data_IF_591737912019
#
_entry.id   IF_591737912019
#
_cell.length_a   1.000
_cell.length_b   1.000
_cell.length_c   1.000
_cell.angle_alpha   90.00
_cell.angle_beta   90.00
_cell.angle_gamma   90.00
#
_symmetry.space_group_name_H-M   'P 1'
#
loop_
_entity.id
_entity.type
_entity.pdbx_description
1 polymer ?
#
# COMPACT_ATOMS: atom_id res chain seq x y z
N UNK A 1 10.16 -13.28 5.21
CA UNK A 1 9.47 -13.52 3.92
C UNK A 1 9.19 -14.55 3.65
N UNK A 2 10.33 -15.64 3.03
CA UNK A 2 10.00 -17.09 2.07
C UNK A 2 9.23 -18.18 3.15
N UNK A 3 8.90 -18.13 4.29
CA UNK A 3 7.68 -18.96 5.08
C UNK A 3 6.72 -18.61 4.55
N UNK A 4 6.56 -17.89 4.22
CA UNK A 4 5.32 -17.23 3.76
C UNK A 4 4.87 -17.40 2.30
N UNK A 5 5.35 -17.51 1.64
CA UNK A 5 6.08 -17.56 0.20
C UNK A 5 5.03 -19.07 -0.54
N UNK A 6 5.45 -19.88 0.26
CA UNK A 6 5.10 -21.54 -0.25
C UNK A 6 4.12 -21.55 0.30
N UNK A 7 3.15 -20.98 1.22
CA UNK A 7 1.94 -21.42 1.93
C UNK A 7 0.61 -20.63 0.25
N UNK A 8 1.08 -19.46 -0.05
CA UNK A 8 0.21 -19.23 -1.09
C UNK A 8 -0.38 -20.08 -2.40
N UNK A 9 0.99 -20.81 -3.18
CA UNK A 9 0.90 -21.33 -4.10
C UNK A 9 -0.11 -22.67 -3.96
N UNK A 10 -0.03 -23.34 -2.77
CA UNK A 10 -1.34 -24.63 -2.28
C UNK A 10 -2.56 -24.58 -2.28
N UNK A 11 -3.61 -22.45 -2.40
CA UNK A 11 -4.44 -22.79 -2.23
C UNK A 11 -5.53 -22.62 -3.79
N UNK A 12 -5.07 -22.66 -4.95
CA UNK A 12 -5.70 -22.96 -5.64
C UNK A 12 -6.29 -23.92 -6.05
N UNK A 13 -7.58 -24.24 -6.00
CA UNK A 13 -8.72 -25.26 -5.90
C UNK A 13 -9.73 -25.23 -5.57
N UNK A 14 -10.82 -24.24 -6.45
CA UNK A 14 -12.06 -23.94 -6.46
C UNK A 14 -12.65 -23.57 -7.84
N UNK A 15 -13.07 -23.78 -8.71
CA UNK A 15 -13.65 -23.36 -9.79
C UNK A 15 -15.62 -23.13 -9.39
N UNK A 16 -15.71 -21.96 -9.74
CA UNK A 16 -17.19 -21.89 -9.88
C UNK A 16 -17.34 -20.54 -10.55
N UNK A 17 -18.33 -20.79 -11.85
CA UNK A 17 -19.15 -20.19 -12.82
C UNK A 17 -19.68 -18.91 -12.18
N UNK A 18 -19.43 -17.68 -13.44
CA UNK A 18 -19.64 -16.58 -13.71
C UNK A 18 -21.60 -16.18 -14.37
N UNK A 19 -21.84 -15.33 -12.96
CA UNK A 19 -23.33 -14.57 -13.18
C UNK A 19 -22.94 -13.21 -13.45
N UNK A 20 -23.42 -12.55 -14.55
CA UNK A 20 -23.08 -10.64 -14.57
C UNK A 20 -24.49 -10.50 -14.27
N UNK A 21 -24.42 -9.11 -13.60
CA UNK A 21 -25.66 -8.58 -12.75
C UNK A 21 -25.44 -7.15 -12.95
N UNK A 22 -26.63 -6.32 -13.67
CA UNK A 22 -26.94 -5.12 -13.70
C UNK A 22 -26.62 -3.78 -12.92
N UNK A 23 -26.02 -3.20 -13.02
CA UNK A 23 -25.84 -2.33 -12.24
C UNK A 23 -27.39 -1.12 -12.54
N UNK A 24 -28.17 -0.58 -11.26
CA UNK A 24 -28.97 0.54 -11.15
C UNK A 24 -28.24 1.27 -10.26
N UNK A 25 -28.46 2.54 -10.64
CA UNK A 25 -27.91 3.98 -9.89
C UNK A 25 -29.26 4.36 -9.07
N UNK A 26 -29.09 4.52 -7.68
CA UNK A 26 -29.38 5.61 -6.74
C UNK A 26 -28.80 6.40 -5.99
N UNK A 27 -28.87 7.41 -6.18
CA UNK A 27 -28.56 8.84 -5.73
C UNK A 27 -28.96 8.76 -4.27
N UNK A 28 -28.12 8.73 -2.82
CA UNK A 28 -28.30 9.05 -2.01
C UNK A 28 -27.49 10.65 -1.27
N UNK A 29 -28.73 11.30 -1.34
CA UNK A 29 -28.38 12.59 -0.39
C UNK A 29 -28.04 12.58 0.72
N UNK A 30 -26.48 12.89 1.79
CA UNK A 30 -26.13 13.42 2.54
C UNK A 30 -26.14 13.96 3.02
N UNK A 31 -26.68 14.40 4.22
CA UNK A 31 -27.56 15.90 4.43
C UNK A 31 -25.71 16.46 5.24
N UNK A 32 -25.58 17.42 5.30
CA UNK A 32 -24.36 17.84 6.00
C UNK A 32 -24.08 17.94 7.04
N UNK A 33 -23.33 17.42 8.05
CA UNK A 33 -23.22 17.77 9.39
C UNK A 33 -22.31 19.10 9.14
N UNK A 34 -22.66 20.15 9.83
CA UNK A 34 -21.96 21.28 10.29
C UNK A 34 -20.14 21.26 11.23
N UNK A 35 -19.46 21.06 11.06
CA UNK A 35 -18.03 21.08 11.68
C UNK A 35 -18.03 22.43 12.82
N UNK A 36 -17.79 21.88 13.89
CA UNK A 36 -17.73 23.00 15.38
C UNK A 36 -16.42 22.57 14.74
N UNK A 37 -16.02 24.13 15.62
CA UNK A 37 -14.87 24.82 15.46
C UNK A 37 -14.26 24.51 17.07
N UNK A 38 -13.60 22.77 17.20
CA UNK A 38 -13.38 22.18 18.37
C UNK A 38 -12.08 23.35 18.94
N UNK A 39 -11.91 24.06 20.22
CA UNK A 39 -10.72 25.02 20.43
C UNK A 39 -10.44 24.47 21.79
N UNK A 40 -10.34 22.83 21.62
CA UNK A 40 -9.17 21.97 22.68
C UNK A 40 -7.88 22.47 22.57
N UNK A 41 -7.40 22.67 23.45
CA UNK A 41 -5.57 22.64 23.53
C UNK A 41 -5.24 21.33 23.57
N UNK A 42 -4.46 20.89 22.35
CA UNK A 42 -4.45 19.69 22.15
C UNK A 42 -3.90 18.53 23.21
N UNK A 43 -3.95 17.71 24.51
CA UNK A 43 -3.60 17.45 25.12
C UNK A 43 -1.93 17.16 24.58
N UNK A 44 -0.91 17.45 25.46
CA UNK A 44 0.40 16.99 25.50
C UNK A 44 0.63 15.53 25.75
N UNK A 45 0.89 14.98 24.64
CA UNK A 45 0.94 13.30 24.47
C UNK A 45 2.10 13.17 25.53
N UNK A 46 2.32 12.62 26.05
CA UNK A 46 3.54 12.00 27.27
C UNK A 46 4.15 11.08 26.81
N UNK A 47 4.56 10.96 25.36
CA UNK A 47 4.88 9.30 25.29
C UNK A 47 6.40 8.74 26.14
N UNK A 48 6.18 8.43 27.22
CA UNK A 48 7.01 6.96 27.46
C UNK A 48 7.31 5.94 27.11
N UNK A 49 8.07 5.71 25.91
CA UNK A 49 8.86 4.41 25.55
C UNK A 49 9.48 3.73 26.76
N UNK A 50 9.40 4.10 27.99
CA UNK A 50 10.37 2.86 29.21
C UNK A 50 8.89 2.58 29.49
N UNK A 51 7.76 2.77 29.67
CA UNK A 51 6.69 2.51 30.21
C UNK A 51 6.24 0.99 29.44
N UNK A 52 7.12 0.07 29.57
CA UNK A 52 6.64 -1.49 29.17
C UNK A 52 5.50 -2.30 29.49
N UNK A 53 4.94 -1.66 30.84
CA UNK A 53 3.29 -2.00 31.33
C UNK A 53 2.26 -1.31 30.00
N UNK A 54 1.99 -0.26 29.84
CA UNK A 54 1.46 0.10 29.00
C UNK A 54 1.93 -0.56 27.82
N UNK A 55 3.20 -0.69 27.28
CA UNK A 55 3.09 -1.18 25.95
C UNK A 55 2.65 -2.83 25.34
N UNK A 56 2.93 -3.09 26.40
CA UNK A 56 1.69 -5.07 26.53
C UNK A 56 0.77 -5.05 27.56
N UNK A 57 0.17 -4.18 27.76
CA UNK A 57 -0.98 -3.96 28.65
C UNK A 57 -2.06 -5.21 27.65
N UNK A 58 -1.98 -5.13 26.49
CA UNK A 58 -3.16 -5.86 25.55
C UNK A 58 -2.68 -6.98 24.93
N UNK A 59 -1.59 -7.30 25.98
CA UNK A 59 -0.70 -8.80 25.85
C UNK A 59 -0.79 -9.74 26.86
N UNK A 60 -0.96 -10.73 26.65
CA UNK A 60 -0.66 -12.44 27.64
C UNK A 60 0.82 -12.44 28.01
N UNK A 61 1.14 -12.78 28.91
CA UNK A 61 2.50 -13.77 28.67
C UNK A 61 3.04 -14.54 28.00
N UNK A 62 2.24 -15.41 27.81
CA UNK A 62 2.22 -16.51 26.89
C UNK A 62 2.53 -15.66 25.22
N UNK A 63 1.53 -14.46 24.73
CA UNK A 63 1.73 -13.70 23.35
C UNK A 63 3.70 -13.16 23.68
N UNK A 64 3.72 -12.95 24.97
CA UNK A 64 5.57 -12.36 25.03
C UNK A 64 6.34 -13.10 24.52
N UNK A 65 6.27 -14.11 25.64
CA UNK A 65 7.08 -15.64 25.70
C UNK A 65 7.51 -15.89 24.39
N UNK A 66 5.84 -15.74 23.31
CA UNK A 66 6.44 -16.40 21.86
C UNK A 66 6.94 -15.52 21.29
N UNK A 67 6.53 -13.99 21.45
CA UNK A 67 6.93 -13.23 20.75
C UNK A 67 8.82 -12.94 20.84
N UNK A 68 9.16 -13.14 21.91
CA UNK A 68 10.35 -13.37 22.31
C UNK A 68 11.05 -14.51 21.91
N UNK A 69 10.28 -15.36 21.96
CA UNK A 69 11.28 -16.89 21.43
C UNK A 69 11.33 -16.39 19.75
N UNK A 70 10.49 -16.25 19.15
CA UNK A 70 10.18 -16.08 17.78
C UNK A 70 11.38 -15.32 17.35
N UNK A 71 11.48 -14.15 17.88
CA UNK A 71 12.04 -12.74 17.76
C UNK A 71 13.97 -13.84 17.84
N UNK A 72 14.12 -14.36 18.80
CA UNK A 72 15.31 -15.31 18.63
C UNK A 72 15.59 -15.92 18.06
N UNK A 73 14.61 -16.95 17.37
CA UNK A 73 14.85 -17.17 16.34
C UNK A 73 15.11 -17.00 14.50
N UNK A 74 14.38 -16.15 14.47
CA UNK A 74 14.57 -14.93 13.47
C UNK A 74 15.64 -14.14 13.69
N UNK A 75 16.37 -14.02 14.36
CA UNK A 75 17.40 -13.22 14.43
C UNK A 75 19.02 -13.93 14.12
N UNK A 76 18.48 -15.32 13.65
CA UNK A 76 19.36 -16.03 13.35
C UNK A 76 19.38 -16.27 12.16
N UNK A 77 20.86 -16.07 11.38
CA UNK A 77 20.61 -15.33 9.76
C UNK A 77 20.32 -16.75 9.26
N UNK A 78 20.92 -18.33 9.86
CA UNK A 78 21.54 -19.27 8.95
C UNK A 78 19.79 -19.59 9.11
N UNK A 79 18.81 -19.56 10.24
CA UNK A 79 17.72 -20.06 9.87
C UNK A 79 16.65 -19.39 8.80
N UNK A 80 16.75 -18.15 9.09
CA UNK A 80 15.90 -17.77 8.33
C UNK A 80 16.20 -17.79 6.77
N UNK A 81 17.14 -17.79 6.32
CA UNK A 81 18.07 -17.87 5.30
C UNK A 81 17.55 -19.25 4.48
N UNK A 82 17.37 -20.25 5.14
CA UNK A 82 17.03 -21.58 4.80
C UNK A 82 16.02 -21.91 5.72
N UNK A 83 15.08 -20.98 5.52
CA UNK A 83 13.87 -21.54 6.46
C UNK A 83 12.53 -21.80 5.37
N UNK A 84 12.78 -21.76 4.18
CA UNK A 84 12.44 -22.84 3.25
C UNK A 84 12.42 -24.11 3.31
N UNK A 85 13.63 -24.68 3.38
CA UNK A 85 14.37 -26.25 2.91
C UNK A 85 13.54 -26.45 4.49
N UNK A 86 13.86 -25.72 5.64
CA UNK A 86 13.73 -26.39 6.69
C UNK A 86 12.15 -26.87 7.06
N UNK A 87 11.37 -25.85 6.40
CA UNK A 87 9.98 -25.96 6.72
C UNK A 87 9.49 -27.60 5.80
N UNK A 88 9.89 -27.34 4.37
CA UNK A 88 10.01 -28.72 3.61
C UNK A 88 10.30 -29.87 4.01
N UNK A 89 11.08 -29.87 4.67
CA UNK A 89 11.80 -30.80 5.31
C UNK A 89 11.08 -31.54 6.79
N UNK A 90 10.78 -30.56 7.47
CA UNK A 90 9.92 -30.91 8.51
C UNK A 90 8.61 -31.08 7.79
N UNK A 91 7.92 -30.47 7.20
CA UNK A 91 6.65 -31.30 6.15
C UNK A 91 6.97 -32.57 6.08
N UNK A 92 7.63 -32.95 5.08
CA UNK A 92 8.27 -34.48 4.44
C UNK A 92 8.39 -35.28 5.71
N UNK A 93 9.17 -35.23 6.98
CA UNK A 93 9.20 -35.94 8.32
C UNK A 93 7.94 -35.99 8.88
N UNK A 94 7.19 -34.74 9.32
CA UNK A 94 6.36 -34.90 10.39
C UNK A 94 4.79 -34.81 9.73
N UNK A 95 5.13 -34.85 8.38
CA UNK A 95 3.65 -34.83 7.82
C UNK A 95 3.22 -33.29 7.50
N UNK A 96 2.27 -33.11 6.94
CA UNK A 96 1.77 -32.04 6.58
C UNK A 96 0.44 -31.09 7.96
N UNK A 97 0.07 -32.18 8.40
CA UNK A 97 -0.66 -31.93 9.41
C UNK A 97 -0.34 -31.34 10.80
N UNK A 98 0.89 -32.13 11.12
CA UNK A 98 1.76 -32.32 12.38
C UNK A 98 2.34 -30.44 12.56
N UNK A 99 3.33 -30.11 11.55
CA UNK A 99 3.90 -29.26 11.29
C UNK A 99 3.24 -28.34 10.90
N UNK A 100 1.78 -27.80 10.52
CA UNK A 100 1.36 -27.29 10.65
C UNK A 100 0.22 -26.64 11.70
N UNK A 101 0.74 -28.01 12.87
CA UNK A 101 0.12 -27.50 14.28
C UNK A 101 1.25 -26.89 15.25
N UNK A 102 2.61 -27.05 14.27
CA UNK A 102 3.37 -26.83 15.40
C UNK A 102 4.06 -24.87 14.77
N UNK A 103 4.31 -25.07 13.27
CA UNK A 103 4.51 -23.78 12.70
C UNK A 103 3.21 -22.71 12.98
N UNK A 104 1.46 -22.74 13.38
CA UNK A 104 0.92 -22.13 12.77
C UNK A 104 0.55 -20.92 14.22
N UNK A 105 0.55 -21.82 15.27
CA UNK A 105 0.51 -20.83 16.38
C UNK A 105 1.88 -20.12 17.12
N UNK A 106 3.16 -20.92 16.54
CA UNK A 106 4.38 -20.16 16.55
C UNK A 106 4.70 -18.85 16.07
N UNK A 107 4.52 -19.15 14.27
CA UNK A 107 4.81 -18.23 13.41
C UNK A 107 3.85 -17.26 13.09
N UNK A 108 2.67 -18.11 12.29
CA UNK A 108 1.37 -17.59 11.80
C UNK A 108 0.77 -16.26 12.69
N UNK A 109 0.32 -17.20 14.13
CA UNK A 109 -0.06 -15.94 14.79
C UNK A 109 0.91 -15.26 14.99
N UNK A 110 2.16 -14.74 14.74
CA UNK A 110 2.95 -13.82 15.35
C UNK A 110 2.86 -12.65 13.93
N UNK A 111 2.98 -13.23 12.27
CA UNK A 111 3.38 -12.45 11.32
C UNK A 111 2.09 -12.16 10.50
N UNK A 112 1.07 -13.44 10.46
CA UNK A 112 -0.54 -12.91 10.23
C UNK A 112 -1.29 -12.99 10.58
N UNK A 113 -2.21 -11.82 10.10
CA UNK A 113 -3.40 -11.10 10.54
C UNK A 113 -4.74 -11.69 10.78
N UNK A 114 -4.74 -12.48 10.29
CA UNK A 114 -5.93 -13.44 10.08
C UNK A 114 -5.65 -14.71 8.38
N UNK A 115 -6.34 -15.63 8.78
CA UNK A 115 -6.31 -16.51 7.34
C UNK A 115 -7.75 -16.65 6.62
N UNK A 116 -8.56 -16.05 7.49
CA UNK A 116 -9.88 -16.10 7.10
C UNK A 116 -10.17 -14.49 7.15
N UNK A 117 -11.62 -13.59 6.99
CA UNK A 117 -11.93 -12.27 6.40
C UNK A 117 -12.67 -12.38 8.07
N UNK A 118 -12.82 -13.70 8.13
CA UNK A 118 -13.39 -13.78 9.99
C UNK A 118 -12.35 -13.27 10.87
N UNK A 119 -11.30 -14.05 10.82
CA UNK A 119 -9.94 -13.74 11.47
C UNK A 119 -9.75 -12.39 11.54
N UNK A 120 -9.24 -11.86 10.01
CA UNK A 120 -9.48 -10.40 10.07
C UNK A 120 -10.00 -9.64 10.64
N UNK A 121 -11.52 -9.63 10.74
CA UNK A 121 -12.18 -8.92 10.96
C UNK A 121 -11.77 -9.06 12.56
N UNK A 122 -11.76 -10.21 13.20
CA UNK A 122 -11.76 -10.24 14.46
C UNK A 122 -10.72 -9.24 15.43
N UNK A 123 -9.88 -9.51 15.14
CA UNK A 123 -8.35 -8.71 14.70
C UNK A 123 -8.69 -7.33 14.97
N UNK A 124 -8.94 -6.89 13.80
CA UNK A 124 -9.48 -5.10 13.51
C UNK A 124 -10.26 -5.07 15.01
N UNK A 125 -11.08 -5.53 15.06
CA UNK A 125 -12.26 -5.28 16.19
C UNK A 125 -11.13 -5.02 17.67
N UNK A 126 -10.55 -6.36 17.78
CA UNK A 126 -9.66 -6.32 18.96
C UNK A 126 -8.76 -4.99 19.08
N UNK A 127 -8.06 -4.96 18.39
CA UNK A 127 -7.20 -3.52 17.83
C UNK A 127 -7.73 -2.21 18.35
N UNK A 128 -9.36 -2.31 17.28
CA UNK A 128 -9.75 -1.00 17.59
C UNK A 128 -10.28 -1.13 19.18
N UNK A 129 -10.48 -1.85 20.01
CA UNK A 129 -10.81 -1.82 20.73
C UNK A 129 -9.73 -1.59 21.97
N UNK A 130 -8.42 -0.93 21.54
CA UNK A 130 -6.85 -1.33 22.04
C UNK A 130 -6.57 0.82 21.48
N UNK A 131 -7.62 0.76 20.75
CA UNK A 131 -7.24 2.19 20.11
C UNK A 131 -6.23 2.11 19.74
N UNK A 132 -6.43 1.18 18.48
CA UNK A 132 -5.36 1.07 17.15
C UNK A 132 -6.26 0.62 15.89
N UNK A 133 -5.89 2.05 14.90
CA UNK A 133 -6.12 1.10 13.46
C UNK A 133 -5.51 0.27 12.98
N UNK A 134 -6.00 -0.60 11.91
CA UNK A 134 -5.28 -1.65 11.25
C UNK A 134 -5.35 -1.32 9.33
N UNK A 135 -3.86 -1.62 8.78
CA UNK A 135 -4.09 -1.54 7.81
C UNK A 135 -3.34 -3.18 6.93
N UNK A 136 -4.71 -3.48 6.34
CA UNK A 136 -4.97 -4.50 5.97
C UNK A 136 -4.09 -4.75 4.62
N UNK A 137 -3.19 -5.95 4.87
CA UNK A 137 -2.43 -6.54 4.08
C UNK A 137 -2.95 -7.88 2.70
N UNK A 138 -3.18 -7.88 1.96
CA UNK A 138 -3.94 -9.45 1.65
C UNK A 138 -2.02 -10.24 1.02
N UNK A 139 -1.57 -10.98 1.21
CA UNK A 139 -0.11 -11.61 0.63
C UNK A 139 -0.41 -11.90 -0.59
N UNK A 140 0.07 -11.05 -1.71
CA UNK A 140 -0.16 -11.69 -3.29
C UNK A 140 1.45 -11.74 -3.62
N UNK A 141 1.78 -12.33 -4.76
CA UNK A 141 2.40 -12.27 -5.31
C UNK A 141 2.40 -11.70 -7.25
N UNK A 142 3.46 -11.05 -7.43
CA UNK A 142 3.50 -10.12 -8.07
C UNK A 142 3.05 -11.31 -9.31
N UNK A 143 2.18 -10.91 -10.38
CA UNK A 143 2.11 -11.88 -11.81
C UNK A 143 3.09 -12.07 -12.64
N UNK A 144 2.91 -13.12 -13.05
CA UNK A 144 3.76 -13.59 -14.46
C UNK A 144 2.81 -13.44 -15.88
N UNK A 145 1.43 -13.90 -15.60
CA UNK A 145 0.11 -14.16 -16.06
C UNK A 145 -1.08 -13.31 -16.10
N UNK A 146 -1.46 -12.67 -16.94
CA UNK A 146 -2.77 -11.99 -17.23
C UNK A 146 -3.71 -12.43 -16.30
N UNK A 147 -4.16 -13.51 -16.40
CA UNK A 147 -5.05 -14.55 -16.48
C UNK A 147 -4.84 -14.65 -15.10
N UNK A 148 -4.41 -14.42 -13.93
CA UNK A 148 -3.73 -14.17 -12.50
C UNK A 148 -4.35 -12.91 -11.67
N UNK A 149 -4.55 -11.97 -12.67
CA UNK A 149 -4.68 -10.51 -11.79
C UNK A 149 -6.33 -10.55 -11.73
N UNK A 150 -7.47 -10.95 -12.79
CA UNK A 150 -8.42 -11.02 -12.20
C UNK A 150 -9.07 -12.03 -10.67
N UNK A 151 -8.21 -13.02 -10.52
CA UNK A 151 -8.40 -13.90 -9.29
C UNK A 151 -7.84 -12.59 -7.87
N UNK A 152 -6.67 -12.16 -8.56
CA UNK A 152 -6.24 -10.91 -7.50
C UNK A 152 -7.22 -10.04 -6.83
N UNK A 153 -7.83 -9.32 -8.22
CA UNK A 153 -8.65 -7.88 -7.85
C UNK A 153 -10.16 -8.59 -7.34
N UNK A 154 -10.31 -9.82 -7.69
CA UNK A 154 -11.34 -10.03 -7.07
C UNK A 154 -11.42 -10.94 -5.37
N UNK A 155 -10.45 -11.44 -4.95
CA UNK A 155 -9.95 -11.72 -3.95
C UNK A 155 -9.44 -9.95 -3.13
N UNK A 156 -8.65 -8.92 -3.53
CA UNK A 156 -9.02 -7.15 -3.17
C UNK A 156 -10.03 -7.25 -2.81
N UNK A 157 -11.08 -6.84 -3.93
CA UNK A 157 -12.31 -6.90 -3.25
C UNK A 157 -13.25 -7.00 -2.59
N UNK A 158 -13.20 -8.28 -2.61
CA UNK A 158 -13.83 -9.37 -1.35
C UNK A 158 -13.14 -9.35 0.23
N UNK A 159 -11.66 -9.27 0.13
CA UNK A 159 -11.32 -8.24 1.53
C UNK A 159 -11.54 -6.88 2.31
N UNK A 160 -11.64 -6.82 0.93
CA UNK A 160 -12.19 -4.91 1.25
C UNK A 160 -13.87 -4.95 1.97
N UNK A 161 -15.11 -5.59 1.15
CA UNK A 161 -16.14 -5.58 1.88
C UNK A 161 -16.02 -6.99 2.73
N UNK A 162 -15.47 -7.46 3.29
CA UNK A 162 -15.01 -8.27 4.75
C UNK A 162 -14.56 -7.42 5.63
N UNK A 163 -13.53 -6.38 5.30
CA UNK A 163 -12.88 -5.67 6.64
C UNK A 163 -14.06 -4.33 7.00
N UNK A 164 -15.22 -4.07 6.09
CA UNK A 164 -15.78 -2.87 5.87
C UNK A 164 -17.15 -3.11 6.65
N UNK A 165 -17.16 -4.56 6.39
CA UNK A 165 -18.80 -4.49 7.35
C UNK A 165 -19.50 -4.47 8.44
N UNK A 166 -18.28 -4.37 9.43
CA UNK A 166 -18.21 -3.54 10.63
C UNK A 166 -17.12 -2.10 10.52
N UNK A 167 -17.98 -1.65 10.75
CA UNK A 167 -17.06 0.17 10.89
C UNK A 167 -16.71 0.50 12.34
N UNK A 168 -15.25 0.71 12.24
CA UNK A 168 -14.33 1.04 13.51
C UNK A 168 -14.46 2.63 13.57
N UNK A 169 -13.82 3.27 14.49
CA UNK A 169 -13.63 4.73 14.60
C UNK A 169 -12.51 5.30 13.55
N UNK A 170 -11.60 4.60 13.20
CA UNK A 170 -10.49 4.72 12.80
C UNK A 170 -10.42 4.89 11.28
N UNK A 171 -11.51 4.18 10.03
CA UNK A 171 -11.96 3.97 9.52
C UNK A 171 -10.86 2.80 8.72
N UNK A 172 -11.28 2.31 7.12
CA UNK A 172 -10.22 1.30 6.79
C UNK A 172 -9.53 1.57 6.03
N UNK A 173 -8.44 0.51 5.98
CA UNK A 173 -7.35 0.87 5.59
C UNK A 173 -6.77 -0.56 4.53
N UNK A 174 -6.34 -0.56 3.44
CA UNK A 174 -6.17 -1.41 2.78
C UNK A 174 -4.76 -1.26 1.72
N UNK A 175 -3.70 -1.96 2.03
CA UNK A 175 -2.48 -1.98 1.42
C UNK A 175 -2.55 -2.61 -0.17
N UNK A 176 -2.24 -2.26 -1.34
CA UNK A 176 -2.49 -2.94 -2.17
C UNK A 176 -0.47 -3.45 -3.15
N UNK A 177 -1.07 -4.29 -3.93
CA UNK A 177 0.55 -4.16 -4.75
C UNK A 177 -0.18 -3.99 -5.95
N UNK A 178 -0.01 -3.24 -7.05
CA UNK A 178 0.13 -2.76 -8.53
C UNK A 178 0.26 -4.25 -8.95
N UNK A 179 1.24 -4.98 -9.02
CA UNK A 179 2.29 -6.19 -9.41
C UNK A 179 1.52 -7.18 -9.29
N UNK A 180 -0.15 -7.05 -8.50
CA UNK A 180 -0.60 -8.01 -8.15
C UNK A 180 -1.84 -8.16 -9.27
N UNK A 181 -2.15 -7.25 -10.25
CA UNK A 181 -3.12 -6.55 -11.49
C UNK A 181 -1.83 -6.45 -12.67
N UNK A 182 -1.14 -6.57 -12.34
CA UNK A 182 0.31 -6.38 -13.86
C UNK A 182 1.09 -6.83 -13.81
N UNK A 183 1.47 -7.31 -15.40
CA UNK A 183 2.81 -7.97 -15.31
C UNK A 183 4.35 -7.27 -15.09
N UNK A 184 5.08 -8.13 -14.45
CA UNK A 184 6.43 -7.43 -14.65
C UNK A 184 7.03 -6.97 -15.56
N UNK A 185 6.63 -7.37 -17.05
CA UNK A 185 7.38 -6.87 -18.34
C UNK A 185 6.55 -5.65 -18.39
N UNK A 186 5.45 -5.30 -18.57
CA UNK A 186 4.61 -4.28 -18.41
C UNK A 186 5.25 -3.40 -17.76
N UNK A 187 5.41 -3.59 -16.34
CA UNK A 187 5.73 -2.66 -14.99
C UNK A 187 7.62 -2.03 -15.67
N UNK A 188 7.75 -2.99 -16.29
CA UNK A 188 9.10 -2.35 -16.63
C UNK A 188 9.34 -1.54 -17.92
N UNK A 189 8.44 -2.06 -18.58
CA UNK A 189 8.31 -1.57 -19.76
C UNK A 189 8.03 0.04 -19.77
N UNK A 190 6.75 0.03 -18.86
CA UNK A 190 6.37 1.53 -18.77
C UNK A 190 7.39 2.42 -17.93
N UNK A 191 8.27 1.67 -17.08
CA UNK A 191 8.95 2.24 -16.11
C UNK A 191 10.44 2.76 -16.77
N UNK A 192 10.41 2.60 -17.85
CA UNK A 192 11.47 3.22 -18.92
C UNK A 192 11.31 4.12 -19.89
N UNK A 193 10.05 4.63 -19.72
CA UNK A 193 9.09 5.99 -20.44
C UNK A 193 9.85 7.11 -19.91
N UNK A 194 10.24 8.19 -20.46
CA UNK A 194 10.10 9.08 -20.29
C UNK A 194 9.26 9.69 -19.21
N UNK A 195 9.77 11.07 -18.16
CA UNK A 195 8.55 11.36 -17.35
C UNK A 195 7.72 12.23 -18.06
N UNK A 196 7.97 12.66 -19.54
CA UNK A 196 6.81 13.41 -19.98
C UNK A 196 5.45 12.20 -20.79
N UNK A 197 6.50 11.18 -21.40
CA UNK A 197 5.14 10.42 -21.75
C UNK A 197 4.65 9.25 -20.38
N UNK A 198 5.24 8.78 -19.45
CA UNK A 198 4.79 8.90 -18.18
C UNK A 198 3.51 9.29 -17.70
N UNK A 199 3.56 10.87 -17.65
CA UNK A 199 2.94 11.98 -17.43
C UNK A 199 1.14 11.58 -18.57
N UNK A 200 2.03 11.47 -19.31
CA UNK A 200 0.52 11.32 -20.67
C UNK A 200 -0.04 9.82 -20.42
N UNK A 201 0.74 8.83 -19.87
CA UNK A 201 0.63 7.71 -19.40
C UNK A 201 -1.10 7.24 -17.93
N UNK A 202 -0.35 8.61 -17.41
CA UNK A 202 -1.30 8.74 -16.22
C UNK A 202 -2.37 9.28 -16.55
N UNK A 203 -2.74 10.59 -17.26
CA UNK A 203 -3.71 10.91 -17.78
C UNK A 203 -4.48 10.44 -18.60
N UNK A 204 -3.98 9.31 -19.56
CA UNK A 204 -4.92 8.94 -20.78
C UNK A 204 -5.43 7.28 -19.91
N UNK A 205 -5.08 7.08 -18.76
CA UNK A 205 -4.96 5.84 -18.29
C UNK A 205 -6.61 6.16 -17.05
N UNK A 206 -6.00 7.12 -16.78
CA UNK A 206 -7.39 7.91 -15.61
C UNK A 206 -8.78 7.83 -16.74
N UNK A 207 -8.49 8.35 -17.94
CA UNK A 207 -9.33 8.69 -18.71
C UNK A 207 -10.05 7.06 -19.03
N UNK A 208 -9.15 6.38 -19.99
CA UNK A 208 -9.39 4.87 -20.20
C UNK A 208 -10.41 4.38 -18.39
N UNK A 209 -10.15 4.26 -17.50
CA UNK A 209 -10.81 3.79 -16.13
C UNK A 209 -12.12 4.70 -16.23
N UNK A 210 -12.46 5.56 -16.79
CA UNK A 210 -13.73 6.26 -16.97
C UNK A 210 -14.48 6.01 -17.65
N UNK A 211 -14.23 5.67 -19.16
CA UNK A 211 -14.51 5.60 -20.50
C UNK A 211 -14.66 4.14 -20.61
N UNK A 212 -13.95 3.41 -20.56
CA UNK A 212 -13.26 1.94 -20.95
C UNK A 212 -12.88 2.38 -23.02
N UNK A 213 -12.91 3.61 -22.98
CA UNK A 213 -12.58 3.51 -24.65
C UNK A 213 -10.94 3.31 -24.89
N UNK A 214 -10.44 2.75 -25.87
CA UNK A 214 -9.23 2.00 -25.83
C UNK A 214 -8.42 3.47 -26.71
N UNK A 215 -9.02 3.75 -27.27
CA UNK A 215 -8.97 4.85 -27.85
C UNK A 215 -7.82 6.05 -27.08
N UNK A 216 -8.07 6.00 -26.00
CA UNK A 216 -7.09 6.58 -24.85
C UNK A 216 -5.60 6.41 -24.86
N UNK A 217 -5.41 5.07 -25.25
CA UNK A 217 -4.08 4.61 -24.82
C UNK A 217 -3.81 4.05 -26.52
N UNK A 218 -3.97 4.56 -27.86
CA UNK A 218 -3.76 4.38 -28.78
C UNK A 218 -2.40 4.45 -29.28
N UNK A 219 -1.94 6.06 -29.00
CA UNK A 219 -0.92 6.76 -28.96
C UNK A 219 0.71 6.12 -28.43
N UNK A 220 -0.23 5.10 -27.17
CA UNK A 220 1.02 4.16 -26.78
C UNK A 220 1.77 3.18 -27.43
N UNK A 221 0.86 2.63 -28.67
CA UNK A 221 1.69 1.33 -29.48
C UNK A 221 2.63 2.26 -30.36
N UNK A 222 2.84 3.52 -30.86
CA UNK A 222 3.88 4.24 -31.32
C UNK A 222 4.75 4.65 -31.01
N UNK A 223 4.42 4.29 -29.61
CA UNK A 223 5.83 4.98 -28.87
C UNK A 223 7.01 3.81 -28.12
N UNK A 224 8.39 4.18 -28.83
CA UNK A 224 9.20 3.46 -28.64
C UNK A 224 9.48 3.13 -27.29
N UNK A 225 9.54 1.43 -27.12
CA UNK A 225 9.46 1.06 -25.52
C UNK A 225 8.39 0.13 -24.97
N UNK A 226 7.12 0.96 -25.89
CA UNK A 226 5.98 0.77 -25.05
C UNK A 226 5.24 -0.70 -26.23
N UNK A 227 5.61 -1.09 -26.99
CA UNK A 227 5.26 -2.12 -27.96
C UNK A 227 4.72 -3.31 -27.12
N UNK A 228 3.34 -3.59 -27.94
CA UNK A 228 3.17 -4.94 -27.26
C UNK A 228 2.38 -4.45 -25.38
N UNK A 229 2.67 -3.79 -25.21
CA UNK A 229 1.66 -3.77 -24.00
C UNK A 229 0.16 -3.37 -23.46
N UNK A 230 -0.17 -2.71 -24.34
CA UNK A 230 -1.56 -2.02 -24.70
C UNK A 230 -2.63 -3.12 -24.26
N UNK A 231 -2.74 -4.42 -24.80
CA UNK A 231 -3.58 -4.90 -24.15
C UNK A 231 -3.67 -5.43 -22.91
N UNK A 232 -2.70 -6.07 -22.16
CA UNK A 232 -2.60 -6.15 -21.05
C UNK A 232 -2.43 -5.13 -20.09
N UNK A 233 -2.39 -3.71 -21.02
CA UNK A 233 -2.44 -2.33 -19.82
C UNK A 233 -4.05 -2.15 -19.42
N UNK A 234 -4.92 -2.10 -20.54
CA UNK A 234 -5.99 -2.03 -20.87
C UNK A 234 -6.54 -3.39 -20.32
N UNK A 235 -6.59 -4.54 -19.78
CA UNK A 235 -6.89 -5.16 -19.08
C UNK A 235 -6.58 -4.81 -17.70
N UNK A 236 -5.38 -4.91 -16.98
CA UNK A 236 -4.91 -4.30 -15.52
C UNK A 236 -6.03 -3.16 -15.48
N UNK A 237 -5.73 -2.18 -16.27
CA UNK A 237 -6.94 -1.12 -15.67
C UNK A 237 -8.16 -0.99 -15.70
N UNK A 238 -8.59 -2.18 -16.11
CA UNK A 238 -10.07 -2.43 -16.23
C UNK A 238 -10.02 -2.64 -14.49
N UNK A 239 -9.17 -3.94 -14.35
CA UNK A 239 -9.14 -3.99 -12.72
C UNK A 239 -9.17 -3.39 -11.71
N UNK A 240 -8.26 -2.34 -12.12
CA UNK A 240 -7.39 -1.46 -11.28
C UNK A 240 -8.57 -0.48 -10.57
N UNK A 241 -9.22 -0.39 -11.39
CA UNK A 241 -10.40 0.56 -11.82
C UNK A 241 -11.56 0.38 -11.06
N UNK A 242 -12.34 -1.01 -11.24
CA UNK A 242 -12.95 -1.57 -10.43
C UNK A 242 -12.27 -1.45 -8.78
N UNK A 243 -10.97 -2.14 -8.58
CA UNK A 243 -10.41 -2.15 -7.07
C UNK A 243 -10.85 -0.68 -6.74
N UNK A 244 -10.47 0.19 -7.09
CA UNK A 244 -10.25 1.65 -6.88
C UNK A 244 -11.59 2.32 -6.40
N UNK A 245 -13.03 1.54 -7.56
CA UNK A 245 -14.03 2.33 -7.29
C UNK A 245 -14.96 1.35 -5.85
N UNK A 246 -14.49 0.36 -5.86
CA UNK A 246 -14.94 -0.87 -4.90
C UNK A 246 -14.43 -0.24 -3.47
N UNK A 247 -12.90 0.99 -3.28
CA UNK A 247 -12.69 1.19 -2.53
C UNK A 247 -13.64 2.89 -2.28
N UNK A 248 -14.07 3.32 -3.54
CA UNK A 248 -14.80 4.63 -3.00
C UNK A 248 -15.87 4.29 -2.17
N UNK A 249 -16.30 3.13 -2.69
CA UNK A 249 -18.02 2.84 -2.25
C UNK A 249 -17.84 1.96 -0.97
N UNK A 250 -17.00 1.36 -0.82
CA UNK A 250 -16.41 0.83 0.87
C UNK A 250 -15.83 2.12 1.92
N UNK A 251 -15.46 3.40 1.83
CA UNK A 251 -14.71 3.98 2.34
C UNK A 251 -13.39 3.49 2.81
N UNK A 252 -13.09 2.69 2.20
CA UNK A 252 -11.51 2.32 2.23
C UNK A 252 -10.37 2.78 1.23
N UNK A 253 -9.45 3.57 2.52
CA UNK A 253 -8.21 3.91 1.54
C UNK A 253 -7.11 2.96 1.21
N UNK A 254 -7.12 2.95 0.02
CA UNK A 254 -5.90 1.84 -0.41
C UNK A 254 -4.78 2.69 -0.58
N UNK A 255 -3.95 2.30 0.42
CA UNK A 255 -2.02 2.54 0.06
C UNK A 255 -1.65 1.39 -1.00
N UNK A 256 -0.99 2.02 -2.36
CA UNK A 256 -0.07 1.32 -2.97
C UNK A 256 1.39 1.43 -2.59
N UNK A 257 2.08 -0.27 -2.38
CA UNK A 257 3.24 -0.65 -1.85
C UNK A 257 3.88 -0.03 -3.13
N UNK A 258 5.24 -0.08 -2.39
CA UNK A 258 6.33 0.63 -3.14
C UNK A 258 7.06 -0.68 -3.37
N UNK A 259 7.74 -1.15 -4.70
CA UNK A 259 8.11 -2.73 -4.95
C UNK A 259 9.78 -2.01 -5.24
N UNK A 260 10.46 -2.54 -6.29
CA UNK A 260 11.61 -2.50 -6.58
C UNK A 260 11.59 -1.37 -7.77
N UNK A 261 13.11 -0.92 -7.53
CA UNK A 261 13.03 0.56 -7.92
C UNK A 261 12.99 0.65 -9.63
N UNK A 262 13.25 -0.80 -10.49
CA UNK A 262 13.01 -0.96 -12.24
C UNK A 262 11.39 -0.70 -12.14
N UNK A 263 10.46 -0.92 -11.24
CA UNK A 263 8.83 -0.49 -11.43
C UNK A 263 8.38 0.43 -10.90
N UNK A 264 8.98 0.58 -9.57
CA UNK A 264 8.50 2.13 -9.07
C UNK A 264 7.51 3.54 -9.95
N UNK A 265 8.60 3.26 -10.77
CA UNK A 265 8.02 4.77 -12.04
C UNK A 265 6.62 4.17 -12.69
N UNK A 266 6.23 3.10 -13.07
CA UNK A 266 5.23 2.83 -13.43
C UNK A 266 4.38 2.40 -12.60
N UNK A 267 4.41 1.71 -11.04
CA UNK A 267 3.39 1.60 -9.93
C UNK A 267 2.93 3.06 -9.54
N UNK A 268 4.13 3.92 -9.29
CA UNK A 268 3.62 5.29 -9.65
C UNK A 268 2.78 5.77 -9.90
N UNK A 269 3.19 5.94 -11.56
CA UNK A 269 2.23 6.12 -12.97
C UNK A 269 0.25 5.49 -12.60
N UNK A 270 0.83 4.17 -12.02
CA UNK A 270 -0.76 4.15 -12.57
C UNK A 270 -1.60 4.32 -11.21
N UNK A 271 -0.41 4.42 -9.74
CA UNK A 271 -1.44 4.91 -8.65
C UNK A 271 -2.13 6.35 -9.01
N UNK A 272 -0.75 7.24 -9.57
CA UNK A 272 -1.79 8.42 -10.10
C UNK A 272 -2.95 8.68 -10.99
N UNK A 273 -2.79 7.60 -11.73
CA UNK A 273 -3.92 7.55 -12.41
C UNK A 273 -4.96 6.74 -11.84
N UNK A 274 -5.08 6.44 -10.91
CA UNK A 274 -6.43 6.08 -9.68
C UNK A 274 -6.51 6.84 -9.04
N UNK A 275 -5.78 7.62 -8.33
CA UNK A 275 -5.83 8.88 -7.84
C UNK A 275 -6.82 9.84 -8.35
N UNK A 276 -6.52 9.98 -9.64
CA UNK A 276 -6.99 10.90 -10.91
C UNK A 276 -8.59 10.59 -11.05
N UNK A 277 -8.97 9.29 -10.63
CA UNK A 277 -10.43 8.78 -10.73
C UNK A 277 -10.88 8.86 -9.46
N UNK A 278 -10.23 8.23 -8.36
CA UNK A 278 -10.85 8.08 -6.99
C UNK A 278 -10.99 8.90 -5.78
N UNK A 279 -9.76 9.86 -6.23
CA UNK A 279 -10.01 10.92 -5.12
C UNK A 279 -10.69 12.16 -5.36
N UNK A 280 -12.04 12.20 -4.71
CA UNK A 280 -12.59 13.70 -5.80
C UNK A 280 -13.08 14.08 -4.43
N UNK A 281 -13.33 13.47 -3.21
CA UNK A 281 -13.87 14.35 -2.20
C UNK A 281 -13.01 13.44 -0.91
N UNK A 282 -11.97 13.07 -0.74
CA UNK A 282 -11.15 12.53 0.29
C UNK A 282 -9.65 11.65 -0.46
N UNK A 283 -8.61 11.65 0.27
CA UNK A 283 -7.54 10.81 -0.74
C UNK A 283 -7.73 9.43 -0.08
N UNK A 284 -8.06 8.78 -1.23
CA UNK A 284 -8.64 7.04 -1.29
C UNK A 284 -7.37 6.61 -1.53
N UNK A 285 -6.62 6.71 -2.64
CA UNK A 285 -5.33 6.24 -2.73
C UNK A 285 -4.36 7.04 -2.73
N UNK A 286 -3.09 6.72 -1.89
CA UNK A 286 -1.93 7.17 -1.37
C UNK A 286 -0.95 5.86 -1.50
N UNK A 287 -0.02 6.81 -2.12
CA UNK A 287 1.13 6.42 -2.77
C UNK A 287 2.66 5.94 -1.12
N UNK A 288 3.48 5.20 -1.34
CA UNK A 288 4.04 4.55 -1.16
C UNK A 288 5.65 5.69 -1.42
N UNK A 289 5.99 6.22 -0.62
CA UNK A 289 7.68 6.97 -0.22
C UNK A 289 8.81 6.07 0.43
N UNK A 290 10.16 5.54 -0.58
CA UNK A 290 10.66 4.66 0.08
C UNK A 290 11.74 5.43 0.17
N UNK A 291 12.03 5.89 1.82
CA UNK A 291 13.23 7.52 2.11
C UNK A 291 15.13 6.36 2.15
N UNK A 292 14.75 5.23 1.48
CA UNK A 292 16.40 4.63 1.35
C UNK A 292 16.49 5.24 -0.13
N UNK A 293 16.30 5.21 -0.74
CA UNK A 293 16.06 5.79 -2.19
C UNK A 293 16.84 6.97 -2.60
N UNK A 294 17.81 7.29 -3.20
CA UNK A 294 18.28 8.62 -2.89
C UNK A 294 17.22 9.71 -3.74
N UNK A 295 16.37 9.12 -4.66
CA UNK A 295 15.67 10.13 -5.42
C UNK A 295 14.36 10.20 -4.82
N UNK A 296 13.75 9.76 -3.27
CA UNK A 296 12.40 9.37 -2.59
C UNK A 296 12.20 11.06 -2.92
N UNK A 297 12.42 11.98 -2.24
CA UNK A 297 12.37 13.28 -1.78
C UNK A 297 11.65 13.81 -3.34
N UNK A 298 12.97 13.58 -4.04
CA UNK A 298 12.18 14.56 -5.44
C UNK A 298 11.47 14.05 -5.97
N UNK A 299 10.27 12.61 -6.05
CA UNK A 299 9.84 11.64 -6.67
C UNK A 299 8.20 12.35 -5.73
N UNK A 300 8.41 12.78 -3.91
CA UNK A 300 7.50 12.61 -3.38
C UNK A 300 7.13 14.10 -3.83
N UNK A 301 8.10 15.03 -4.40
CA UNK A 301 7.94 16.71 -4.37
C UNK A 301 7.23 16.97 -5.58
N UNK A 302 7.59 15.50 -6.99
CA UNK A 302 7.03 15.26 -7.84
C UNK A 302 5.32 14.91 -7.72
N UNK A 303 5.21 14.38 -7.19
CA UNK A 303 3.74 13.71 -6.76
C UNK A 303 2.75 14.59 -6.14
N UNK A 304 3.46 15.36 -4.89
CA UNK A 304 3.01 16.42 -4.73
C UNK A 304 2.82 17.63 -5.47
N UNK A 305 3.21 17.94 -5.93
CA UNK A 305 3.43 19.22 -7.45
C UNK A 305 2.29 18.77 -8.48
N UNK A 306 2.39 16.93 -8.70
CA UNK A 306 1.27 16.86 -9.58
C UNK A 306 0.15 16.59 -8.99
N UNK A 307 0.00 16.82 -8.05
CA UNK A 307 -1.45 16.71 -7.50
C UNK A 307 -2.09 18.18 -7.61
N UNK A 308 -1.29 19.18 -6.93
CA UNK A 308 -1.34 20.09 -6.83
C UNK A 308 -1.59 21.18 -8.24
N UNK A 309 -1.20 21.28 -9.27
CA UNK A 309 -1.85 20.89 -10.78
C UNK A 309 -2.93 20.38 -11.09
N UNK A 310 -3.57 19.21 -10.85
CA UNK A 310 -4.32 18.59 -10.93
C UNK A 310 -5.70 19.21 -10.58
N UNK A 311 -5.29 20.42 -9.40
CA UNK A 311 -6.61 20.34 -8.49
C UNK A 311 -7.26 21.68 -9.35
N UNK A 312 -7.31 21.66 -10.77
CA UNK A 312 -7.77 22.41 -11.87
C UNK A 312 -8.24 21.76 -13.00
N UNK A 313 -9.88 22.04 -12.73
CA UNK A 313 -10.56 22.28 -13.77
C UNK A 313 -10.46 20.76 -14.50
N UNK A 314 -11.75 20.07 -13.67
CA UNK A 314 -12.66 19.63 -14.91
C UNK A 314 -14.10 18.82 -13.95
N UNK A 315 -14.73 19.69 -13.58
CA UNK A 315 -15.88 20.29 -13.61
C UNK A 315 -16.27 22.08 -13.76
N UNK A 316 -17.42 22.23 -14.41
CA UNK A 316 -17.63 24.00 -14.75
C UNK A 316 -18.02 24.22 -14.04
N UNK A 317 -17.84 25.75 -13.89
CA UNK A 317 -18.13 27.10 -13.41
C UNK A 317 -18.97 26.72 -11.82
N UNK A 318 -17.82 26.34 -10.87
CA UNK A 318 -18.54 26.60 -9.32
C UNK A 318 -18.47 25.56 -8.63
N UNK A 319 -18.10 24.05 -8.68
CA UNK A 319 -17.40 23.48 -7.77
C UNK A 319 -16.24 23.80 -7.16
N UNK A 320 -16.17 24.61 -5.98
CA UNK A 320 -15.64 25.26 -5.56
C UNK A 320 -14.95 24.27 -3.81
N UNK A 321 -15.30 23.09 -4.06
CA UNK A 321 -14.79 22.28 -3.12
C UNK A 321 -14.60 20.50 -3.49
N UNK A 322 -13.79 20.38 -4.60
CA UNK A 322 -13.26 19.37 -4.72
C UNK A 322 -11.34 19.96 -4.34
N UNK A 323 -11.07 19.14 -2.71
CA UNK A 323 -9.68 19.11 -2.43
C UNK A 323 -8.78 18.44 -2.79
N UNK A 324 -8.26 18.51 -3.63
CA UNK A 324 -7.09 16.78 -3.63
C UNK A 324 -6.28 17.04 -1.84
N UNK A 325 -6.76 15.65 -1.48
CA UNK A 325 -6.18 15.59 -0.41
C UNK A 325 -4.52 14.89 -0.81
N UNK A 326 -3.85 15.07 -0.33
CA UNK A 326 -2.26 14.96 -0.82
C UNK A 326 -1.99 14.20 0.31
N UNK A 327 -1.95 12.52 -0.07
CA UNK A 327 -1.71 11.49 1.21
C UNK A 327 -0.23 10.79 0.68
N UNK A 328 0.35 10.33 1.38
CA UNK A 328 1.63 9.30 1.41
C UNK A 328 2.09 8.44 2.59
N UNK A 329 2.64 7.44 2.09
CA UNK A 329 3.04 6.31 3.23
C UNK A 329 4.52 6.47 3.21
N UNK A 330 4.96 7.44 4.36
CA UNK A 330 6.46 7.17 4.20
C UNK A 330 7.35 6.00 4.36
N UNK A 331 7.96 4.99 4.49
CA UNK A 331 8.91 4.15 4.59
C UNK A 331 10.24 4.07 4.45
N UNK A 332 10.85 3.50 5.24
CA UNK A 332 12.18 3.36 4.93
C UNK A 332 12.51 2.64 3.73
N UNK A 333 12.13 1.46 3.53
CA UNK A 333 12.85 0.53 2.46
C UNK A 333 12.20 -1.03 2.95
N UNK A 334 12.00 -1.72 2.00
CA UNK A 334 12.27 -3.16 2.36
C UNK A 334 13.34 -4.25 1.47
N UNK A 335 13.76 -3.41 0.29
CA UNK A 335 14.60 -3.67 -0.98
C UNK A 335 16.02 -3.76 -1.34
N UNK A 336 16.61 -2.80 0.20
CA UNK A 336 18.18 -2.09 0.14
C UNK A 336 18.93 -3.19 -0.25
N UNK A 337 18.59 -4.55 0.19
CA UNK A 337 20.08 -5.49 -0.64
C UNK A 337 19.91 -5.91 -1.81
N UNK A 338 18.72 -6.22 -1.95
CA UNK A 338 18.34 -6.77 -3.63
C UNK A 338 18.48 -5.60 -4.44
N UNK A 339 18.41 -4.61 -4.38
CA UNK A 339 18.56 -3.09 -5.44
C UNK A 339 20.49 -2.84 -5.31
N UNK A 340 21.17 -3.22 -4.16
CA UNK A 340 22.57 -2.62 -3.86
C UNK A 340 23.24 -4.22 -4.76
N UNK A 341 22.57 -5.52 -5.06
CA UNK A 341 23.37 -6.83 -5.73
C UNK A 341 22.63 -6.09 -7.02
N UNK A 342 21.42 -6.15 -7.36
CA UNK A 342 21.26 -5.54 -8.79
C UNK A 342 22.45 -4.60 -9.50
N UNK A 343 22.22 -3.86 -8.71
CA UNK A 343 23.10 -2.34 -9.22
C UNK A 343 24.82 -2.44 -9.58
N UNK A 344 25.45 -3.92 -8.44
CA UNK A 344 26.52 -4.18 -8.55
C UNK A 344 26.55 -5.10 -9.68
N UNK A 345 25.71 -5.81 -10.13
CA UNK A 345 25.64 -6.85 -11.52
C UNK A 345 25.28 -6.33 -12.48
N UNK A 346 24.72 -5.07 -12.76
CA UNK A 346 24.57 -4.47 -13.85
C UNK A 346 25.61 -3.10 -13.84
N UNK A 347 26.31 -2.98 -13.23
CA UNK A 347 27.77 -1.59 -13.30
C UNK A 347 26.71 -0.51 -13.00
N UNK A 348 25.99 -0.43 -12.47
CA UNK A 348 24.96 0.25 -12.40
C UNK A 348 25.22 1.30 -10.82
N UNK A 349 24.93 2.84 -11.01
CA UNK A 349 25.15 3.40 -9.48
C UNK A 349 24.14 3.32 -8.76
N UNK A 350 24.37 2.38 -7.64
CA UNK A 350 23.38 2.10 -6.26
C UNK A 350 22.09 3.34 -6.10
N UNK A 351 21.16 2.86 -6.24
CA UNK A 351 20.28 4.13 -5.84
C UNK A 351 19.93 3.92 -4.14
N UNK A 352 20.82 3.19 -3.39
CA UNK A 352 19.92 3.53 -2.30
C UNK A 352 20.93 4.36 -1.59
N UNK A 353 20.66 4.97 -0.62
CA UNK A 353 21.68 5.97 0.57
C UNK A 353 22.51 5.16 1.00
N UNK A 354 24.02 5.82 0.86
CA UNK A 354 25.46 5.39 1.41
C UNK A 354 24.88 5.33 3.31
N UNK A 355 24.66 3.77 3.56
CA UNK A 355 24.46 3.56 4.83
C UNK A 355 22.91 4.30 5.65
N UNK A 356 22.79 3.16 6.58
CA UNK A 356 21.53 3.56 7.23
C UNK A 356 21.17 4.75 7.98
N UNK A 357 22.04 5.84 8.13
CA UNK A 357 22.42 7.26 8.69
C UNK A 357 21.46 8.16 7.88
N UNK A 358 22.27 7.58 6.52
CA UNK A 358 21.88 8.44 5.33
C UNK A 358 20.17 8.18 4.92
N UNK A 359 20.02 7.23 5.06
CA UNK A 359 18.55 6.80 5.09
C UNK A 359 17.83 7.07 6.42
N UNK A 360 17.94 7.48 7.64
CA UNK A 360 17.67 7.85 8.92
C UNK A 360 17.24 9.61 8.68
N UNK A 361 18.23 10.25 8.20
CA UNK A 361 18.42 11.84 7.48
C UNK A 361 17.42 11.99 6.37
N UNK A 362 17.21 11.17 5.60
CA UNK A 362 16.24 11.23 4.08
C UNK A 362 14.95 10.88 4.90
N UNK A 363 14.35 9.70 5.67
CA UNK A 363 13.04 9.58 6.14
C UNK A 363 12.91 10.94 7.20
N UNK A 364 13.53 11.92 8.11
CA UNK A 364 13.30 12.76 8.90
C UNK A 364 13.41 13.91 8.22
N UNK A 365 13.99 14.07 7.52
CA UNK A 365 13.65 15.31 6.38
C UNK A 365 12.81 15.42 5.91
N UNK A 366 12.21 14.17 5.06
CA UNK A 366 10.92 13.76 4.34
C UNK A 366 9.63 13.90 5.08
N UNK A 367 9.49 13.65 6.68
CA UNK A 367 8.54 13.50 7.52
C UNK A 367 8.76 15.03 7.84
N UNK A 368 9.53 15.64 8.38
CA UNK A 368 9.43 17.29 8.83
C UNK A 368 8.94 18.02 7.52
N UNK A 369 9.58 18.13 6.46
CA UNK A 369 9.16 18.54 4.98
C UNK A 369 7.45 18.32 4.60
N UNK A 370 6.67 16.72 5.32
CA UNK A 370 5.39 16.90 5.08
C UNK A 370 4.75 18.04 6.49
N UNK A 371 5.53 17.94 7.46
CA UNK A 371 4.63 18.26 8.49
C UNK A 371 4.89 19.60 8.26
N UNK A 372 6.05 20.85 7.79
CA UNK A 372 5.98 21.68 7.62
C UNK A 372 4.84 22.19 6.68
N UNK A 373 4.34 21.41 5.64
CA UNK A 373 3.64 21.55 4.15
C UNK A 373 2.15 21.48 4.85
N UNK A 374 1.93 20.42 6.05
CA UNK A 374 0.46 20.65 6.93
C UNK A 374 0.30 22.14 7.42
N UNK A 375 1.48 22.61 8.24
CA UNK A 375 1.33 23.84 8.70
C UNK A 375 1.46 25.02 7.91
N UNK A 376 1.83 25.00 6.97
CA UNK A 376 1.83 26.13 5.94
C UNK A 376 0.28 25.80 5.15
N UNK A 377 0.04 24.90 4.93
CA UNK A 377 -1.74 24.86 4.48
C UNK A 377 -2.81 24.92 5.05
N UNK A 378 -2.83 25.04 6.93
CA UNK A 378 -3.83 24.75 7.47
C UNK A 378 -4.77 25.86 7.39
N UNK A 379 -4.32 27.13 6.92
CA UNK A 379 -5.33 28.10 6.24
C UNK A 379 -6.17 28.23 4.92
N UNK A 380 -6.12 26.95 3.91
CA UNK A 380 -6.19 27.03 2.64
C UNK A 380 -7.07 25.41 2.27
N UNK A 381 -7.69 25.43 3.49
CA UNK A 381 -8.67 24.28 3.14
C UNK A 381 -8.36 22.99 2.59
N UNK A 382 -6.78 22.33 2.68
CA UNK A 382 -6.27 21.21 1.99
C UNK A 382 -5.97 20.43 2.99
N UNK A 383 -6.42 19.42 3.26
CA UNK A 383 -5.81 18.51 3.74
C UNK A 383 -4.67 17.27 3.43
N UNK A 384 -3.56 17.49 4.37
CA UNK A 384 -2.51 16.62 3.84
C UNK A 384 -2.48 15.38 5.08
N UNK A 385 -2.78 14.37 4.35
CA UNK A 385 -2.71 12.74 4.94
C UNK A 385 -1.59 12.19 5.15
N UNK A 386 -0.63 12.05 6.09
CA UNK A 386 0.36 10.69 5.88
C UNK A 386 0.78 9.82 6.75
N UNK A 387 1.08 8.76 6.50
CA UNK A 387 1.66 8.39 7.28
C UNK A 387 2.76 8.01 7.59
N UNK A 388 3.77 8.23 9.18
CA UNK A 388 5.31 7.67 9.29
C UNK A 388 5.12 6.36 9.86
N UNK A 389 4.98 5.68 8.65
CA UNK A 389 5.70 3.96 8.92
C UNK A 389 7.00 3.36 9.55
N UNK A 390 7.36 3.49 11.00
CA UNK A 390 8.93 3.09 10.94
C UNK A 390 8.60 2.80 12.92
N UNK A 391 9.58 1.99 13.28
CA UNK A 391 9.87 1.12 14.16
C UNK A 391 11.01 1.85 15.35
N UNK A 392 11.85 3.19 14.42
CA UNK A 392 12.86 3.30 15.01
C UNK A 392 11.89 4.70 16.37
N UNK A 393 12.48 4.53 17.20
CA UNK A 393 11.98 5.50 18.17
C UNK A 393 12.19 6.80 18.35
N UNK A 394 13.70 7.13 17.83
CA UNK A 394 14.19 8.65 17.60
C UNK A 394 13.31 9.47 16.40
N UNK A 395 12.69 8.85 15.19
CA UNK A 395 12.23 9.08 14.31
C UNK A 395 10.79 9.23 15.00
N UNK A 396 10.52 8.59 15.29
CA UNK A 396 8.90 9.18 16.22
C UNK A 396 8.71 10.46 16.99
N UNK A 397 9.87 9.93 17.97
CA UNK A 397 9.78 11.69 18.83
C UNK A 397 10.31 12.66 18.50
N UNK A 398 10.91 12.46 17.41
CA UNK A 398 11.13 13.86 16.05
C UNK A 398 9.80 14.39 15.56
N UNK A 399 8.59 13.00 15.44
CA UNK A 399 7.59 13.54 14.62
C UNK A 399 6.93 14.09 15.41
N UNK A 400 6.59 13.36 16.60
CA UNK A 400 5.30 13.81 17.75
C UNK A 400 5.55 15.14 18.75
N UNK A 401 7.34 15.61 18.84
CA UNK A 401 7.53 17.01 19.19
C UNK A 401 7.57 18.73 18.23
N UNK A 402 7.16 17.79 16.63
CA UNK A 402 7.11 19.00 15.96
C UNK A 402 5.67 19.36 15.65
#
# INVERSE_FOLDING_TARGET
MSFLKLSARHFRQQKYISTVLPCQQKAVLINQETVAEDTATSPVVDLDFTDHKQAFKEKSLWEIVRALTVFRVCSNRTFVSRSAEIFERTQRILGKRLSSAVVKPLFYDQFVGGVTIADVRYNIDKLAKANSGTFVLMVMEAIDKVDEANGNAKNIIKMMEGITEKKTPYGSYMQIRISAMFTSHLLKSLSLLSDEVREKVIYSSAEYMRTHNPDTLRWLAETPGASGIISELLSGLILLGEVGQKAVTTNTVLMVDAEYTNTNPALTALAMALSLVCNRTKAVVWNTTQCYLKKSFEALQWEFNFAEKNNLHYGGWGSQNCVFDISAKLVRGAYMVAEENEAKTQGNPCPVHDGIQATHNSYNSTANWLLQKIRDNNNQGRQIRFVLASHNQDSIKQAVER
#
